data_IF_952261787613
#
_entry.id   IF_952261787613
#
_cell.length_a   1.000
_cell.length_b   1.000
_cell.length_c   1.000
_cell.angle_alpha   90.00
_cell.angle_beta   90.00
_cell.angle_gamma   90.00
#
_symmetry.space_group_name_H-M   'P 1'
#
loop_
_entity.id
_entity.type
_entity.pdbx_description
1 polymer ?
#
# COMPACT_ATOMS: atom_id res chain seq x y z
N UNK A 1 -12.18 -11.89 -14.65
CA UNK A 1 -10.75 -12.37 -14.58
C UNK A 1 -10.27 -10.80 -14.36
N UNK A 2 -9.01 -10.84 -13.58
CA UNK A 2 -7.76 -10.26 -13.35
C UNK A 2 -6.51 -10.66 -13.52
N UNK A 3 -6.24 -9.67 -14.27
CA UNK A 3 -4.67 -10.58 -14.47
C UNK A 3 -3.45 -9.25 -13.90
N UNK A 4 -2.89 -9.59 -13.58
CA UNK A 4 -1.77 -9.26 -12.51
C UNK A 4 -0.46 -8.94 -13.59
N UNK A 5 -0.27 -7.79 -14.00
CA UNK A 5 0.65 -7.44 -15.12
C UNK A 5 2.13 -6.87 -14.33
N UNK A 6 1.73 -6.90 -13.17
CA UNK A 6 2.74 -6.12 -11.93
C UNK A 6 3.99 -6.39 -12.96
N UNK A 7 4.38 -8.11 -12.55
CA UNK A 7 5.61 -8.65 -12.78
C UNK A 7 6.21 -8.71 -14.29
N UNK A 8 5.48 -8.31 -15.23
CA UNK A 8 5.65 -8.28 -16.90
C UNK A 8 6.58 -7.03 -17.61
N UNK A 9 8.12 -7.19 -18.00
CA UNK A 9 8.62 -6.52 -18.04
C UNK A 9 7.82 -5.71 -19.60
N UNK A 10 7.69 -4.47 -19.55
CA UNK A 10 6.66 -3.75 -20.64
C UNK A 10 5.35 -3.65 -20.47
N UNK A 11 4.94 -3.47 -19.14
CA UNK A 11 3.60 -3.48 -18.96
C UNK A 11 3.26 -2.03 -18.94
N UNK A 12 3.82 -1.29 -19.29
CA UNK A 12 3.57 0.06 -19.39
C UNK A 12 3.53 0.54 -20.91
N UNK A 13 3.67 -0.33 -21.87
CA UNK A 13 3.47 -0.10 -23.04
C UNK A 13 2.62 -1.37 -24.10
N UNK A 14 1.77 -1.86 -23.18
CA UNK A 14 0.73 -2.61 -23.68
C UNK A 14 0.11 -2.30 -24.48
N UNK A 15 0.12 -2.07 -26.19
CA UNK A 15 -1.30 -1.54 -27.31
C UNK A 15 -2.09 -2.48 -27.81
N UNK A 16 -1.72 -4.05 -27.13
CA UNK A 16 -2.96 -5.30 -27.79
C UNK A 16 -2.98 -6.17 -26.84
N UNK A 17 -4.04 -6.61 -26.56
CA UNK A 17 -4.55 -7.93 -25.59
C UNK A 17 -4.87 -9.07 -26.65
N UNK A 18 -4.39 -10.24 -26.12
CA UNK A 18 -5.05 -11.15 -27.37
C UNK A 18 -5.74 -12.31 -26.31
N UNK A 19 -6.64 -12.66 -26.55
CA UNK A 19 -7.30 -13.24 -25.57
C UNK A 19 -7.71 -14.62 -26.69
N UNK A 20 -7.53 -16.23 -25.67
CA UNK A 20 -7.84 -17.26 -26.47
C UNK A 20 -8.67 -18.56 -25.47
N UNK A 21 -9.63 -19.00 -26.53
CA UNK A 21 -11.13 -19.59 -25.96
C UNK A 21 -10.05 -20.98 -26.63
N UNK A 22 -10.09 -21.95 -25.52
CA UNK A 22 -9.74 -23.72 -25.85
C UNK A 22 -11.35 -24.36 -24.90
N UNK A 23 -11.42 -24.92 -26.33
CA UNK A 23 -12.51 -26.59 -26.01
C UNK A 23 -11.82 -27.30 -25.12
N UNK A 24 -12.49 -28.08 -24.15
CA UNK A 24 -11.95 -29.82 -23.83
C UNK A 24 -12.06 -30.56 -24.98
N UNK A 25 -12.99 -30.36 -26.07
CA UNK A 25 -13.47 -31.65 -26.63
C UNK A 25 -12.93 -31.69 -27.91
N UNK A 26 -12.80 -32.56 -28.60
CA UNK A 26 -12.92 -32.56 -30.23
C UNK A 26 -14.12 -32.09 -30.77
N UNK A 27 -15.06 -31.23 -30.44
CA UNK A 27 -16.16 -31.00 -31.33
C UNK A 27 -15.89 -29.56 -31.48
N UNK A 28 -16.55 -29.38 -32.61
CA UNK A 28 -16.52 -28.26 -33.60
C UNK A 28 -17.74 -27.22 -32.20
N UNK A 29 -16.83 -26.36 -32.38
CA UNK A 29 -17.61 -25.15 -31.58
C UNK A 29 -18.34 -24.22 -32.08
N UNK A 30 -19.99 -24.04 -31.21
CA UNK A 30 -21.20 -23.80 -32.79
C UNK A 30 -21.61 -22.77 -31.57
N UNK A 31 -20.87 -21.86 -30.66
CA UNK A 31 -21.25 -20.50 -29.90
C UNK A 31 -21.28 -20.04 -30.07
N UNK A 32 -21.13 -17.86 -29.48
CA UNK A 32 -20.53 -17.06 -29.39
C UNK A 32 -19.53 -16.79 -27.85
N UNK A 33 -18.75 -16.09 -28.31
CA UNK A 33 -18.34 -15.74 -26.98
C UNK A 33 -17.83 -14.51 -26.79
N UNK A 34 -18.09 -13.78 -25.76
CA UNK A 34 -19.01 -12.26 -26.08
C UNK A 34 -17.25 -11.72 -24.91
N UNK A 35 -16.54 -10.98 -25.06
CA UNK A 35 -15.51 -10.05 -24.44
C UNK A 35 -16.38 -8.85 -23.73
N UNK A 36 -16.29 -8.48 -22.70
CA UNK A 36 -16.87 -7.58 -22.22
C UNK A 36 -15.72 -6.40 -21.86
N UNK A 37 -15.89 -5.02 -21.62
CA UNK A 37 -15.04 -4.19 -21.87
C UNK A 37 -13.90 -4.33 -20.30
N UNK A 38 -12.36 -4.22 -21.17
CA UNK A 38 -11.52 -4.20 -20.64
C UNK A 38 -10.58 -3.25 -20.16
N UNK A 39 -10.56 -2.79 -19.26
CA UNK A 39 -9.98 -1.77 -18.46
C UNK A 39 -8.50 -2.12 -18.08
N UNK A 40 -7.16 -1.00 -18.16
CA UNK A 40 -6.12 -1.01 -17.81
C UNK A 40 -6.56 0.14 -16.57
N UNK A 41 -6.49 -0.64 -15.33
CA UNK A 41 -6.00 0.31 -13.84
C UNK A 41 -4.38 -0.28 -13.63
N UNK A 42 -4.02 1.21 -13.15
CA UNK A 42 -2.41 1.16 -12.79
C UNK A 42 -3.11 1.36 -11.12
N UNK A 43 -2.11 0.83 -10.23
CA UNK A 43 -2.28 1.33 -8.88
C UNK A 43 -0.96 2.59 -8.34
N UNK A 44 -0.58 3.10 -9.85
CA UNK A 44 -0.13 4.41 -9.39
C UNK A 44 -0.40 5.55 -9.06
N UNK A 45 -0.30 6.58 -8.19
CA UNK A 45 -1.12 7.58 -8.37
C UNK A 45 -1.12 8.66 -9.09
N UNK A 46 -2.15 9.42 -9.69
CA UNK A 46 -1.93 9.90 -10.48
C UNK A 46 -2.22 11.37 -10.06
N UNK A 47 -2.06 11.61 -8.47
CA UNK A 47 -1.69 12.46 -7.88
C UNK A 47 -0.53 12.25 -6.60
N UNK A 48 0.24 12.91 -6.96
CA UNK A 48 1.38 12.35 -5.68
C UNK A 48 1.22 13.52 -4.73
N UNK A 49 0.70 13.15 -3.50
CA UNK A 49 0.43 13.75 -1.85
C UNK A 49 2.15 13.84 -1.58
N UNK A 50 2.94 12.60 -1.12
CA UNK A 50 4.22 12.21 -0.64
C UNK A 50 4.96 11.64 -1.41
N UNK A 51 6.15 11.78 -1.59
CA UNK A 51 7.43 10.95 -2.49
C UNK A 51 8.67 10.66 -1.66
N UNK A 52 8.74 11.88 -0.71
CA UNK A 52 9.79 12.00 0.41
C UNK A 52 11.14 12.39 -0.32
N UNK A 53 11.51 12.92 -1.50
CA UNK A 53 12.61 12.95 -2.57
C UNK A 53 13.56 14.53 -2.06
N UNK A 54 12.55 15.43 -0.79
CA UNK A 54 13.21 16.47 -0.33
C UNK A 54 13.41 15.89 1.01
N UNK A 55 14.22 14.39 1.24
CA UNK A 55 14.96 14.06 1.91
C UNK A 55 14.44 14.50 3.72
N UNK A 56 12.79 15.08 3.57
CA UNK A 56 12.36 14.64 4.66
C UNK A 56 11.07 13.97 5.13
N UNK A 57 10.66 14.22 6.39
CA UNK A 57 9.47 13.29 6.43
C UNK A 57 8.01 13.47 5.82
N UNK A 58 8.12 14.76 5.71
CA UNK A 58 6.64 15.39 5.02
C UNK A 58 5.58 15.80 5.66
N UNK A 59 6.26 15.74 7.14
CA UNK A 59 5.44 15.87 8.34
C UNK A 59 4.39 14.66 8.93
N UNK A 60 5.43 13.43 8.98
CA UNK A 60 4.78 12.03 8.93
C UNK A 60 5.71 11.71 10.38
N UNK A 61 4.89 11.74 11.47
CA UNK A 61 5.67 11.43 13.35
C UNK A 61 4.48 10.47 13.57
N UNK A 62 5.54 9.71 14.61
CA UNK A 62 5.67 8.40 15.46
C UNK A 62 4.43 8.72 16.20
N UNK A 63 3.53 7.48 16.65
CA UNK A 63 2.04 7.50 17.18
C UNK A 63 2.57 6.18 18.09
N UNK A 64 1.17 5.22 18.28
CA UNK A 64 1.65 4.17 19.14
C UNK A 64 2.73 3.53 19.00
N UNK A 65 3.48 2.62 19.83
CA UNK A 65 4.61 1.90 19.43
C UNK A 65 5.93 2.23 18.69
N UNK A 66 5.54 3.34 17.62
CA UNK A 66 6.84 3.92 17.10
C UNK A 66 7.73 4.84 17.92
N UNK A 67 9.15 5.07 17.52
CA UNK A 67 10.07 5.45 18.52
C UNK A 67 10.56 6.95 17.50
N UNK A 68 11.07 6.10 16.32
CA UNK A 68 10.94 7.73 15.29
C UNK A 68 10.37 6.70 13.72
N UNK A 69 10.62 7.98 12.99
CA UNK A 69 10.17 8.36 11.93
C UNK A 69 11.07 8.75 10.67
N UNK A 70 11.91 8.94 9.87
CA UNK A 70 13.08 9.26 9.01
C UNK A 70 12.81 8.62 7.76
N UNK A 71 13.26 9.77 6.36
CA UNK A 71 13.63 9.75 5.50
C UNK A 71 14.71 8.68 5.49
N UNK A 72 14.88 7.66 4.91
CA UNK A 72 15.58 7.06 4.30
C UNK A 72 16.00 7.22 3.29
N UNK A 73 17.33 7.23 2.70
CA UNK A 73 17.81 5.75 1.38
C UNK A 73 18.30 4.67 1.17
N UNK A 74 18.33 4.17 2.11
CA UNK A 74 18.28 2.64 2.51
C UNK A 74 17.59 1.85 3.52
N UNK A 75 17.45 0.67 3.98
CA UNK A 75 17.20 -0.16 5.26
C UNK A 75 17.34 -1.69 4.92
N UNK A 76 17.59 -2.19 5.86
CA UNK A 76 17.84 -3.70 6.03
C UNK A 76 17.21 -4.72 5.43
N UNK A 77 15.87 -4.45 5.52
CA UNK A 77 14.85 -5.78 4.88
C UNK A 77 14.97 -5.43 3.11
N UNK A 78 14.58 -6.22 2.42
CA UNK A 78 14.41 -6.20 0.82
C UNK A 78 13.48 -5.70 1.00
N UNK A 79 13.93 -4.81 -0.36
CA UNK A 79 14.55 -4.51 -1.37
C UNK A 79 15.67 -3.82 -1.05
N UNK A 80 15.71 -2.69 0.41
CA UNK A 80 16.95 -2.04 0.39
C UNK A 80 17.07 -1.06 -0.32
N UNK A 81 16.24 -0.44 -0.64
CA UNK A 81 15.66 0.55 -1.27
C UNK A 81 14.44 1.12 -1.71
N UNK A 82 14.41 2.54 -1.38
CA UNK A 82 13.12 2.95 -1.93
C UNK A 82 12.18 2.20 -3.49
N UNK A 83 11.14 2.65 -3.12
CA UNK A 83 9.77 2.00 -4.37
C UNK A 83 10.40 2.87 -5.34
N UNK A 84 10.14 4.05 -5.24
CA UNK A 84 10.42 5.42 -6.26
C UNK A 84 11.70 6.15 -5.68
N UNK A 85 12.22 6.75 -6.52
CA UNK A 85 13.03 7.80 -6.38
C UNK A 85 14.37 7.44 -5.46
N UNK A 86 14.97 8.55 -4.60
CA UNK A 86 16.36 8.42 -3.57
C UNK A 86 15.86 7.98 -2.08
N UNK A 87 14.50 8.36 -2.06
CA UNK A 87 13.91 8.30 -0.60
C UNK A 87 12.74 7.24 -0.05
N UNK A 88 12.39 6.72 1.17
CA UNK A 88 11.69 6.45 1.48
C UNK A 88 11.31 6.75 3.22
N UNK A 89 9.95 6.90 3.38
CA UNK A 89 10.03 7.00 4.90
C UNK A 89 9.96 5.52 6.04
N UNK A 90 10.80 5.29 6.80
CA UNK A 90 10.91 4.44 7.23
C UNK A 90 10.61 4.63 8.98
N UNK A 91 9.97 4.10 9.89
CA UNK A 91 9.31 3.92 10.94
C UNK A 91 10.17 2.75 11.78
N UNK A 92 10.82 3.46 12.72
CA UNK A 92 11.40 2.15 13.73
C UNK A 92 10.10 2.23 15.10
N UNK A 93 10.05 1.00 15.25
CA UNK A 93 8.87 0.71 16.35
C UNK A 93 9.54 0.08 17.70
N UNK A 94 9.23 0.68 18.50
CA UNK A 94 9.84 0.37 20.44
C UNK A 94 9.52 -1.13 20.01
N UNK A 95 10.38 -2.03 20.94
CA UNK A 95 10.10 -3.55 21.21
C UNK A 95 8.77 -3.60 21.69
N UNK A 96 7.98 -4.36 21.36
CA UNK A 96 6.71 -4.41 22.00
C UNK A 96 5.86 -5.76 21.05
N UNK A 97 4.79 -6.74 21.83
CA UNK A 97 4.07 -7.80 21.02
C UNK A 97 4.37 -7.65 19.63
N UNK A 98 4.52 -8.78 19.30
CA UNK A 98 4.74 -8.87 17.41
C UNK A 98 3.30 -8.25 17.11
N UNK A 99 1.88 -8.57 17.13
CA UNK A 99 0.49 -8.48 17.32
C UNK A 99 0.05 -7.04 17.89
N UNK A 100 0.72 -6.16 18.41
CA UNK A 100 0.64 -4.97 18.63
C UNK A 100 0.89 -3.18 17.86
N UNK A 101 -0.10 -3.23 16.83
CA UNK A 101 -0.13 -2.02 16.17
C UNK A 101 1.38 -1.15 16.39
N UNK A 102 1.81 -0.86 15.36
CA UNK A 102 2.72 -0.13 15.44
C UNK A 102 2.37 1.26 14.01
N UNK A 103 2.06 2.71 14.57
CA UNK A 103 1.41 3.28 14.20
C UNK A 103 2.56 4.81 13.81
N UNK A 104 1.65 5.11 12.48
CA UNK A 104 2.64 6.47 12.48
C UNK A 104 1.53 7.30 11.66
N UNK A 105 1.64 8.36 11.58
CA UNK A 105 0.44 9.55 11.26
C UNK A 105 1.33 10.73 10.79
N UNK A 106 -0.02 11.70 9.76
CA UNK A 106 0.61 12.79 9.43
C UNK A 106 -1.40 13.22 9.44
N UNK A 107 -0.99 15.04 9.91
CA UNK A 107 -2.24 16.10 9.54
C UNK A 107 -1.21 16.54 8.44
N UNK A 108 -1.95 16.58 7.09
CA UNK A 108 -2.08 17.82 6.32
C UNK A 108 -2.10 19.40 6.89
N UNK A 109 -1.15 20.19 6.57
CA UNK A 109 -1.35 21.28 6.68
C UNK A 109 -2.49 22.42 6.60
N UNK A 110 -3.13 21.98 5.31
CA UNK A 110 -4.55 21.84 4.84
C UNK A 110 -5.34 20.60 4.57
N UNK A 111 -6.89 20.70 4.79
CA UNK A 111 -7.36 19.21 4.83
C UNK A 111 -7.47 19.47 3.25
N UNK A 112 -7.07 17.94 2.65
CA UNK A 112 -7.08 16.90 1.30
C UNK A 112 -8.41 17.09 0.70
N UNK A 113 -8.69 17.73 -0.54
CA UNK A 113 -9.48 16.99 -1.38
C UNK A 113 -9.70 15.64 -1.93
N UNK A 114 -9.86 15.14 -1.73
CA UNK A 114 -10.00 13.57 -2.33
C UNK A 114 -11.20 12.97 -3.04
N UNK A 115 -11.96 14.34 -3.74
CA UNK A 115 -13.36 13.79 -4.49
C UNK A 115 -13.74 13.41 -5.70
N UNK A 116 -12.50 14.25 -6.28
CA UNK A 116 -12.13 12.87 -7.87
C UNK A 116 -11.08 12.17 -7.54
N UNK A 117 -10.93 10.89 -6.37
CA UNK A 117 -10.15 9.82 -6.40
C UNK A 117 -11.28 8.87 -6.17
N UNK A 118 -10.92 7.87 -6.51
CA UNK A 118 -11.21 6.34 -6.36
C UNK A 118 -10.67 5.80 -5.13
N UNK A 119 -9.49 6.15 -5.26
CA UNK A 119 -8.14 5.25 -3.82
C UNK A 119 -7.57 6.12 -3.48
N UNK A 120 -7.07 6.36 -2.01
CA UNK A 120 -5.73 6.92 -1.61
C UNK A 120 -5.00 5.41 -1.48
N UNK A 121 -3.64 5.50 -2.09
CA UNK A 121 -2.56 4.41 -2.74
C UNK A 121 -1.37 4.89 -2.13
N UNK A 122 -0.53 4.28 -1.23
CA UNK A 122 0.77 3.69 -1.11
C UNK A 122 1.04 2.46 -1.32
N UNK A 123 2.52 2.89 -1.38
CA UNK A 123 3.77 1.36 -1.59
C UNK A 123 3.75 1.15 0.31
N UNK A 124 3.98 0.11 0.97
CA UNK A 124 4.45 -0.20 2.29
C UNK A 124 5.11 -1.51 2.06
N UNK A 125 6.30 -1.55 2.90
CA UNK A 125 7.26 -2.41 3.10
C UNK A 125 7.42 -2.98 4.27
N UNK A 126 7.97 -3.93 4.80
CA UNK A 126 7.96 -4.01 6.21
C UNK A 126 9.41 -5.24 6.73
N UNK A 127 9.60 -5.28 7.73
CA UNK A 127 10.94 -7.02 8.02
C UNK A 127 10.27 -7.84 8.67
N UNK A 128 10.62 -8.82 7.62
CA UNK A 128 10.09 -10.37 8.27
C UNK A 128 10.71 -10.56 9.75
N UNK A 129 10.14 -11.24 10.34
CA UNK A 129 10.49 -11.23 11.45
C UNK A 129 11.02 -13.03 11.83
N UNK A 130 11.81 -13.74 11.00
CA UNK A 130 12.09 -15.20 11.00
C UNK A 130 11.94 -15.37 12.35
N UNK A 131 11.46 -16.68 12.69
CA UNK A 131 11.65 -17.28 14.10
C UNK A 131 10.59 -16.88 15.10
N UNK A 132 9.69 -15.80 14.71
CA UNK A 132 8.59 -15.51 16.18
C UNK A 132 7.42 -16.04 15.79
N UNK A 133 7.61 -17.00 15.19
CA UNK A 133 6.06 -17.77 15.29
C UNK A 133 4.92 -16.65 14.50
N UNK A 134 5.34 -15.84 13.96
CA UNK A 134 4.10 -14.16 13.02
C UNK A 134 4.02 -15.31 11.73
N UNK A 135 2.79 -15.81 11.71
CA UNK A 135 2.12 -16.06 10.64
C UNK A 135 1.68 -15.17 9.05
N UNK A 136 1.38 -14.43 9.60
CA UNK A 136 1.32 -13.22 8.68
C UNK A 136 1.40 -11.82 8.75
N UNK A 137 1.05 -10.63 8.51
CA UNK A 137 1.29 -9.56 8.44
C UNK A 137 -0.13 -8.75 8.31
N UNK A 138 -0.13 -7.79 8.69
CA UNK A 138 -1.15 -6.80 8.46
C UNK A 138 -0.76 -5.16 8.27
N UNK A 139 -1.02 -4.59 7.34
CA UNK A 139 -0.86 -3.20 7.09
C UNK A 139 -2.06 -2.85 6.75
N UNK A 140 -2.59 -1.78 7.47
CA UNK A 140 -4.19 -1.12 6.98
C UNK A 140 -3.48 0.74 7.37
N UNK A 141 -4.21 1.22 6.20
CA UNK A 141 -4.20 2.81 6.35
C UNK A 141 -5.51 3.32 6.59
N UNK A 142 -5.22 4.51 7.68
CA UNK A 142 -6.97 4.99 8.32
C UNK A 142 -6.75 6.26 7.94
N UNK A 143 -7.76 6.70 6.83
CA UNK A 143 -8.21 8.17 6.41
C UNK A 143 -9.20 8.94 7.28
N UNK A 144 -8.92 10.14 7.67
CA UNK A 144 -10.20 10.88 8.57
C UNK A 144 -10.27 12.04 8.26
N UNK A 145 -11.92 12.63 8.10
CA UNK A 145 -12.52 13.97 7.74
C UNK A 145 -12.74 14.31 9.45
N UNK A 146 -12.42 15.06 9.64
CA UNK A 146 -12.75 14.98 11.60
C UNK A 146 -13.23 14.05 12.78
N UNK A 147 -14.15 13.38 12.72
CA UNK A 147 -14.20 12.26 13.69
C UNK A 147 -14.55 11.00 12.52
N UNK A 148 -14.85 11.30 11.42
CA UNK A 148 -15.01 10.28 10.22
C UNK A 148 -13.94 9.42 9.71
N UNK A 149 -13.86 8.13 9.64
CA UNK A 149 -13.15 7.37 9.25
C UNK A 149 -13.04 6.32 8.27
N UNK A 150 -12.21 6.24 7.50
CA UNK A 150 -12.35 4.81 6.27
C UNK A 150 -11.23 4.07 6.80
N UNK A 151 -11.08 3.05 6.48
CA UNK A 151 -9.81 1.89 6.76
C UNK A 151 -9.77 1.16 5.55
N UNK A 152 -8.31 1.29 5.04
CA UNK A 152 -8.00 0.44 3.65
C UNK A 152 -6.70 -0.39 4.58
N UNK A 153 -6.49 -1.81 3.63
CA UNK A 153 -5.67 -2.49 3.66
C UNK A 153 -5.35 -3.14 2.59
N UNK A 154 -4.15 -3.88 2.95
CA UNK A 154 -3.08 -4.30 1.63
C UNK A 154 -3.60 -5.87 1.99
N UNK A 155 -4.02 -6.29 0.40
CA UNK A 155 -4.14 -7.53 0.24
C UNK A 155 -2.78 -8.50 -0.17
N UNK A 156 -2.99 -9.88 0.59
CA UNK A 156 -1.94 -11.05 0.48
C UNK A 156 -0.53 -9.85 1.15
N UNK A 157 -0.44 -9.47 1.57
CA UNK A 157 0.91 -8.99 2.21
C UNK A 157 2.22 -9.42 2.75
N UNK A 158 3.09 -9.67 2.15
CA UNK A 158 4.27 -9.80 2.39
C UNK A 158 5.52 -8.78 2.46
N UNK A 159 6.28 -9.04 4.15
CA UNK A 159 7.11 -8.72 4.42
C UNK A 159 8.73 -9.20 3.18
N UNK A 160 9.36 -7.87 3.60
CA UNK A 160 10.62 -7.40 2.64
C UNK A 160 10.70 -7.35 1.13
N UNK A 161 9.19 -6.86 0.91
CA UNK A 161 8.79 -6.62 -0.35
C UNK A 161 7.81 -4.87 -0.14
N UNK A 162 7.93 -4.59 -1.20
CA UNK A 162 6.96 -3.29 -1.43
C UNK A 162 5.05 -4.29 -1.81
N UNK A 163 4.23 -3.63 -1.40
CA UNK A 163 2.86 -4.17 -1.37
C UNK A 163 2.27 -2.94 -1.68
N UNK A 164 0.92 -2.85 -2.23
CA UNK A 164 0.58 -1.78 -1.91
C UNK A 164 -0.75 -1.71 -1.13
N UNK A 165 -0.71 -1.03 -0.34
CA UNK A 165 -1.89 -0.26 0.61
C UNK A 165 -2.63 0.80 0.57
N UNK A 166 -4.15 0.37 0.18
CA UNK A 166 -5.05 1.44 -0.51
C UNK A 166 -5.90 1.19 0.61
N UNK A 167 -7.54 2.33 0.10
CA UNK A 167 -8.60 2.87 0.94
C UNK A 167 -9.22 3.05 -0.37
N UNK A 168 -10.31 2.75 -0.37
CA UNK A 168 -11.48 3.04 -1.35
C UNK A 168 -12.13 4.32 -0.54
N UNK A 169 -12.51 5.45 -1.33
CA UNK A 169 -12.82 6.77 -0.76
C UNK A 169 -13.86 6.92 -1.86
N UNK A 170 -14.10 6.46 -3.48
CA UNK A 170 -14.94 6.69 -4.17
C UNK A 170 -16.61 7.27 -3.86
N UNK A 171 -16.84 6.02 -2.91
CA UNK A 171 -18.24 6.69 -2.54
C UNK A 171 -18.26 6.53 -1.28
N UNK A 172 -17.13 7.22 -0.20
CA UNK A 172 -17.10 8.03 1.10
C UNK A 172 -17.84 9.28 0.86
N UNK A 173 -18.39 9.62 1.44
CA UNK A 173 -19.09 11.20 1.68
C UNK A 173 -18.36 12.04 2.37
N UNK A 174 -17.32 11.67 3.30
CA UNK A 174 -16.03 12.74 3.92
C UNK A 174 -15.38 12.83 2.96
N UNK A 175 -14.84 12.41 1.99
CA UNK A 175 -13.87 13.01 1.09
C UNK A 175 -13.41 13.73 0.94
N UNK A 176 -13.82 14.78 1.09
CA UNK A 176 -13.59 15.89 0.67
C UNK A 176 -12.85 17.42 1.78
N UNK A 177 -12.38 16.88 2.78
CA UNK A 177 -11.25 17.32 3.44
C UNK A 177 -10.78 16.09 4.78
N UNK A 178 -9.79 15.82 4.19
CA UNK A 178 -9.42 15.00 5.05
C UNK A 178 -7.97 15.51 6.05
N UNK A 179 -8.34 15.17 7.07
CA UNK A 179 -7.57 16.28 8.41
C UNK A 179 -6.23 14.69 8.87
N UNK A 180 -6.46 13.64 8.44
CA UNK A 180 -5.15 13.13 9.19
C UNK A 180 -5.66 11.85 8.37
N UNK A 181 -3.84 10.84 8.02
CA UNK A 181 -4.00 9.81 7.14
C UNK A 181 -3.24 9.02 8.52
N UNK A 182 -3.28 7.86 9.05
CA UNK A 182 -2.69 6.76 9.55
C UNK A 182 -2.13 5.41 8.85
N UNK A 183 -0.79 5.28 9.47
CA UNK A 183 -0.84 3.95 8.98
C UNK A 183 -0.41 3.25 9.87
N UNK A 184 -0.67 1.83 9.75
CA UNK A 184 -0.57 0.80 10.73
C UNK A 184 0.11 -0.60 10.46
N UNK A 185 0.82 -1.25 10.99
CA UNK A 185 1.50 -2.57 10.69
C UNK A 185 1.66 -3.41 12.31
N UNK A 186 1.50 -4.52 11.87
CA UNK A 186 1.64 -5.66 13.04
C UNK A 186 1.60 -6.87 12.38
N UNK A 187 2.76 -7.98 13.41
CA UNK A 187 2.81 -9.19 12.74
C UNK A 187 1.35 -9.97 13.22
N UNK A 188 1.48 -11.23 12.80
CA UNK A 188 -0.18 -11.74 13.36
C UNK A 188 0.37 -13.43 13.51
N UNK A 189 -0.42 -13.85 14.93
CA UNK A 189 -0.02 -15.19 15.18
C UNK A 189 1.36 -15.25 16.03
N UNK A 190 1.69 -14.26 16.95
CA UNK A 190 2.66 -13.65 17.93
C UNK A 190 2.39 -12.84 18.74
N UNK A 191 2.79 -13.09 20.16
CA UNK A 191 3.03 -12.09 21.13
C UNK A 191 4.23 -12.02 21.43
N UNK A 192 5.23 -13.08 20.82
CA UNK A 192 6.75 -12.17 21.20
C UNK A 192 6.84 -10.76 21.11
N UNK A 193 7.81 -10.71 21.69
CA UNK A 193 8.96 -8.91 21.53
C UNK A 193 9.35 -8.74 20.35
N UNK A 194 8.89 -7.42 19.58
CA UNK A 194 9.43 -7.32 18.52
C UNK A 194 9.77 -6.10 17.97
N UNK A 195 10.98 -5.59 17.95
CA UNK A 195 11.06 -3.90 17.36
C UNK A 195 11.04 -3.79 16.24
N UNK A 196 10.14 -4.72 15.63
CA UNK A 196 10.19 -4.53 13.51
C UNK A 196 9.84 -3.22 13.31
N UNK A 197 10.50 -3.22 12.11
CA UNK A 197 10.29 -1.81 11.50
C UNK A 197 9.71 -1.90 9.69
N UNK A 198 8.68 -0.70 9.48
CA UNK A 198 8.25 -0.60 8.11
C UNK A 198 8.48 0.86 7.43
N UNK A 199 8.31 0.42 6.38
CA UNK A 199 8.47 1.84 5.40
C UNK A 199 7.58 2.08 4.19
N UNK A 200 6.83 3.29 3.96
CA UNK A 200 6.10 3.81 3.13
C UNK A 200 6.83 4.77 2.32
N UNK A 201 6.05 4.63 1.16
CA UNK A 201 6.24 5.50 0.04
C UNK A 201 5.25 5.73 -1.19
N UNK A 202 5.19 6.49 -2.04
CA UNK A 202 4.47 6.84 -3.56
C UNK A 202 2.95 6.75 -2.61
N UNK A 203 3.34 7.91 -1.81
CA UNK A 203 1.52 8.17 -1.25
C UNK A 203 0.80 8.99 -2.18
N UNK A 204 0.00 8.73 -2.83
CA UNK A 204 -1.44 9.77 -3.53
C UNK A 204 -2.12 8.78 -4.22
N UNK A 205 -2.94 9.86 -4.82
CA UNK A 205 -4.32 9.14 -4.93
C UNK A 205 -4.80 8.95 -6.33
N UNK A 206 -5.36 8.02 -7.19
CA UNK A 206 -6.06 7.90 -8.54
C UNK A 206 -7.25 7.90 -8.36
#
# INVERSE_FOLDING_TARGET
LTLDLSTWTGNTTINNIKVWVRGTTNNDWSGTYDIGAGYFSSNEPTTMLWDFEDGTTGGWIPESNVESVEAVTTFANRPRAPEEGDYALEASSATVPADTPRVISVTPDNPLDLTDAEHLVMSVNSYGAAGLGISDYEAIVRVWSGDQMIEGQASDYQPNRWNLLSADVSDWEHRSSITKIEVSFRGLGSSDDWGGRFQIDKIGWL
#
